data_IF_819303635939
#
_entry.id   IF_819303635939
#
_cell.length_a   1.000
_cell.length_b   1.000
_cell.length_c   1.000
_cell.angle_alpha   90.00
_cell.angle_beta   90.00
_cell.angle_gamma   90.00
#
_symmetry.space_group_name_H-M   'P 1'
#
loop_
_entity.id
_entity.type
_entity.pdbx_description
1 polymer ?
#
# COMPACT_ATOMS: atom_id res chain seq x y z
N UNK A 1 25.48 -0.73 51.31
CA UNK A 1 24.34 0.33 51.28
C UNK A 1 23.98 -0.16 49.31
N UNK A 2 22.67 0.19 48.75
CA UNK A 2 22.47 0.16 47.62
C UNK A 2 22.30 1.58 47.26
N UNK A 3 22.95 1.80 45.89
CA UNK A 3 22.05 1.95 44.93
C UNK A 3 22.43 2.03 43.83
N UNK A 4 21.71 1.25 42.75
CA UNK A 4 21.29 1.08 41.15
C UNK A 4 21.13 2.57 40.35
N UNK A 5 21.71 2.96 39.27
CA UNK A 5 20.88 3.15 38.12
C UNK A 5 22.17 2.66 36.56
N UNK A 6 21.37 1.44 36.22
CA UNK A 6 21.70 1.21 34.81
C UNK A 6 20.59 2.01 34.57
N UNK A 7 20.72 2.92 33.48
CA UNK A 7 20.46 3.82 32.47
C UNK A 7 20.16 3.02 31.04
N UNK A 8 19.04 1.76 31.12
CA UNK A 8 18.99 1.33 29.75
C UNK A 8 17.73 2.10 28.89
N UNK A 9 19.22 3.49 28.02
CA UNK A 9 17.76 4.12 27.55
C UNK A 9 17.76 3.08 25.49
N UNK A 10 16.70 2.41 26.14
CA UNK A 10 15.73 1.93 24.99
C UNK A 10 15.10 2.35 24.09
N UNK A 11 16.27 3.10 22.95
CA UNK A 11 15.35 3.78 22.10
C UNK A 11 14.90 2.83 20.96
N UNK A 12 13.36 2.43 21.83
CA UNK A 12 12.25 2.03 20.97
C UNK A 12 11.85 2.86 19.94
N UNK A 13 12.33 3.60 19.38
CA UNK A 13 12.07 3.92 17.61
C UNK A 13 10.89 2.63 17.52
N UNK A 14 9.58 3.00 18.33
CA UNK A 14 8.58 2.22 17.32
C UNK A 14 8.28 2.68 16.22
N UNK A 15 8.81 1.92 15.07
CA UNK A 15 8.05 2.40 13.67
C UNK A 15 6.65 2.18 14.27
N UNK A 16 5.29 3.05 14.25
CA UNK A 16 3.85 3.14 14.10
C UNK A 16 4.02 2.98 13.09
N UNK A 17 3.84 1.78 12.43
CA UNK A 17 3.22 1.26 10.90
C UNK A 17 2.18 1.36 11.32
N UNK A 18 1.53 2.54 11.02
CA UNK A 18 -0.07 2.80 10.93
C UNK A 18 -0.45 2.66 9.21
N UNK A 19 -1.14 1.71 9.68
CA UNK A 19 -2.01 1.05 8.55
C UNK A 19 -2.37 2.02 7.62
N UNK A 20 -1.76 3.04 6.79
CA UNK A 20 -2.56 4.01 6.08
C UNK A 20 -3.18 3.66 5.26
N UNK A 21 -4.58 4.53 5.21
CA UNK A 21 -5.39 3.76 5.01
C UNK A 21 -5.62 5.34 3.90
N UNK A 22 -5.39 4.97 2.56
CA UNK A 22 -5.21 6.06 1.28
C UNK A 22 -6.79 6.52 1.03
N UNK A 23 -7.28 7.52 0.72
CA UNK A 23 -8.48 7.90 0.68
C UNK A 23 -8.58 8.03 -1.07
N UNK A 24 -9.50 7.73 -1.67
CA UNK A 24 -9.65 7.65 -3.40
C UNK A 24 -9.15 8.90 -3.97
N UNK A 25 -10.21 9.71 -3.12
CA UNK A 25 -9.94 11.52 -3.54
C UNK A 25 -9.11 12.03 -3.41
N UNK A 26 -7.75 11.46 -2.81
CA UNK A 26 -6.42 12.27 -2.89
C UNK A 26 -5.34 11.55 -3.80
N UNK A 27 -5.58 9.86 -4.10
CA UNK A 27 -5.03 9.90 -5.65
C UNK A 27 -5.17 10.68 -6.81
N UNK A 28 -4.16 10.94 -7.36
CA UNK A 28 -3.84 11.68 -8.89
C UNK A 28 -4.14 10.52 -9.73
N UNK A 29 -3.48 9.60 -9.61
CA UNK A 29 -2.61 8.38 -10.49
C UNK A 29 -2.14 7.16 -10.19
N UNK A 30 -2.33 5.89 -10.68
CA UNK A 30 -1.60 4.76 -10.00
C UNK A 30 -1.29 4.30 -11.31
N UNK A 31 0.20 3.13 -10.93
CA UNK A 31 1.02 2.74 -12.17
C UNK A 31 0.86 1.45 -11.71
N UNK A 32 1.47 0.55 -12.97
CA UNK A 32 1.27 -0.61 -12.27
C UNK A 32 3.03 -0.99 -13.12
N UNK A 33 3.72 -1.50 -12.25
CA UNK A 33 5.23 -1.73 -13.03
C UNK A 33 4.84 -3.31 -13.47
N UNK A 34 5.95 -3.49 -14.20
CA UNK A 34 6.62 -4.44 -14.95
C UNK A 34 7.18 -5.90 -14.00
N UNK A 35 8.06 -5.17 -12.60
CA UNK A 35 8.14 -5.56 -11.59
C UNK A 35 6.92 -6.11 -10.87
N UNK A 36 5.58 -6.46 -10.98
CA UNK A 36 4.17 -6.43 -9.86
C UNK A 36 4.40 -5.73 -9.01
N UNK A 37 5.14 -4.10 -9.09
CA UNK A 37 4.80 -3.00 -8.31
C UNK A 37 3.68 -2.54 -8.44
N UNK A 38 3.11 -1.66 -7.52
CA UNK A 38 2.13 -0.58 -7.46
C UNK A 38 2.33 0.28 -7.08
N UNK A 39 2.26 1.92 -7.73
CA UNK A 39 2.45 3.40 -6.79
C UNK A 39 1.25 3.80 -7.15
N UNK A 40 0.98 4.28 -6.27
CA UNK A 40 0.08 5.90 -5.90
C UNK A 40 0.55 6.86 -5.84
N UNK A 41 0.56 7.65 -6.80
CA UNK A 41 0.74 9.20 -6.22
C UNK A 41 -0.60 9.77 -6.50
N UNK A 42 -0.46 10.50 -5.30
CA UNK A 42 -1.09 11.47 -4.50
C UNK A 42 -1.24 13.12 -5.10
N UNK A 43 -2.46 13.79 -4.53
CA UNK A 43 -2.39 15.15 -5.39
C UNK A 43 -1.73 15.98 -4.80
N UNK A 44 -1.15 15.45 -3.58
CA UNK A 44 0.05 16.60 -3.20
C UNK A 44 1.66 16.21 -3.19
N UNK A 45 1.91 14.92 -4.16
CA UNK A 45 3.26 14.66 -4.91
C UNK A 45 3.70 13.78 -4.13
N UNK A 46 3.08 13.32 -3.18
CA UNK A 46 3.61 12.00 -2.28
C UNK A 46 3.18 10.55 -3.09
N UNK A 47 3.95 10.14 -2.42
CA UNK A 47 4.11 8.60 -3.29
C UNK A 47 4.37 7.37 -2.50
N UNK A 48 3.43 6.59 -2.84
CA UNK A 48 2.77 5.11 -1.89
C UNK A 48 3.15 4.16 -3.00
N UNK A 49 4.10 3.36 -2.27
CA UNK A 49 4.31 1.52 -3.35
C UNK A 49 4.00 0.56 -2.56
N UNK A 50 3.16 -0.38 -3.26
CA UNK A 50 2.71 -1.73 -2.79
C UNK A 50 3.60 -2.99 -3.65
N UNK A 51 3.28 -4.28 -3.52
CA UNK A 51 3.65 -5.61 -4.44
C UNK A 51 2.47 -6.16 -4.49
N UNK A 52 2.14 -6.23 -6.05
CA UNK A 52 1.06 -7.08 -6.06
C UNK A 52 1.30 -8.68 -6.09
N UNK A 53 0.55 -9.10 -4.82
CA UNK A 53 0.47 -10.44 -4.32
C UNK A 53 0.13 -11.65 -5.26
N UNK A 54 -1.19 -11.32 -5.70
CA UNK A 54 -1.80 -12.07 -6.74
C UNK A 54 -1.02 -12.09 -8.11
N UNK A 55 -0.98 -13.08 -9.07
CA UNK A 55 -0.49 -13.86 -10.07
C UNK A 55 -1.34 -13.05 -11.14
N UNK A 56 -0.57 -12.71 -12.26
CA UNK A 56 -1.81 -12.94 -13.75
C UNK A 56 -2.40 -11.37 -13.62
N UNK A 57 -2.03 -10.59 -12.75
CA UNK A 57 -3.11 -9.19 -12.36
C UNK A 57 -2.75 -8.05 -13.08
N UNK A 58 -1.58 -7.61 -14.42
CA UNK A 58 -1.18 -7.09 -15.01
C UNK A 58 -1.60 -6.92 -15.87
N UNK A 59 -2.13 -7.90 -16.50
CA UNK A 59 -2.72 -7.76 -17.88
C UNK A 59 -4.67 -7.69 -17.71
N UNK A 60 -4.61 -6.83 -18.40
CA UNK A 60 -6.28 -6.33 -18.43
C UNK A 60 -6.51 -4.86 -18.07
N UNK A 61 -7.89 -4.37 -17.77
CA UNK A 61 -8.25 -3.15 -17.58
C UNK A 61 -8.41 -3.96 -15.97
N UNK A 62 -7.96 -2.80 -15.19
CA UNK A 62 -8.04 -2.15 -13.68
C UNK A 62 -8.76 -1.48 -13.05
N UNK A 63 -9.47 -1.61 -12.13
CA UNK A 63 -10.18 -0.82 -11.37
C UNK A 63 -10.80 -1.29 -9.95
N UNK A 64 -10.60 -0.10 -8.99
CA UNK A 64 -10.69 -0.66 -7.62
C UNK A 64 -12.45 -0.27 -7.06
N UNK A 65 -13.05 -0.76 -6.60
CA UNK A 65 -14.44 -1.27 -5.99
C UNK A 65 -14.95 -0.34 -5.18
N UNK A 66 -14.19 -0.04 -4.05
CA UNK A 66 -14.07 0.66 -3.11
C UNK A 66 -14.60 2.43 -3.21
N UNK A 67 -15.46 2.78 -3.33
CA UNK A 67 -15.73 4.28 -3.63
C UNK A 67 -14.88 5.47 -2.79
N UNK A 68 -14.83 5.30 -1.59
CA UNK A 68 -13.63 5.88 -0.86
C UNK A 68 -12.74 6.21 -0.42
N UNK A 69 -11.84 4.73 -0.04
CA UNK A 69 -10.92 4.31 0.67
C UNK A 69 -10.42 3.55 -0.28
N UNK A 70 -9.04 3.12 -0.67
CA UNK A 70 -7.97 2.49 -1.45
C UNK A 70 -7.81 0.86 -0.24
N UNK A 71 -8.67 0.09 -0.82
CA UNK A 71 -8.17 -1.18 -0.12
C UNK A 71 -7.34 -1.92 -0.96
N UNK A 72 -6.37 -3.18 -0.26
CA UNK A 72 -5.51 -3.67 -0.93
C UNK A 72 -6.06 -4.78 -2.20
N UNK A 73 -6.85 -4.31 -2.35
CA UNK A 73 -7.09 -5.23 -3.50
C UNK A 73 -7.94 -4.45 -4.40
N UNK A 74 -7.92 -5.33 -5.73
CA UNK A 74 -8.29 -4.43 -7.28
C UNK A 74 -8.95 -5.61 -7.73
N UNK A 75 -10.03 -5.39 -9.13
CA UNK A 75 -10.41 -5.97 -9.73
C UNK A 75 -9.67 -5.74 -11.17
N UNK A 76 -9.50 -6.82 -12.13
CA UNK A 76 -9.04 -6.74 -13.11
C UNK A 76 -9.71 -7.76 -14.25
N UNK A 77 -10.46 -7.22 -15.58
CA UNK A 77 -11.18 -7.72 -16.24
C UNK A 77 -10.72 -8.70 -16.73
N UNK A 78 -11.42 -9.90 -17.21
CA UNK A 78 -11.38 -11.29 -17.76
C UNK A 78 -12.35 -11.35 -18.71
N UNK A 79 -12.47 -12.36 -19.62
CA UNK A 79 -13.05 -12.54 -21.35
C UNK A 79 -14.34 -13.04 -20.29
N UNK A 80 -14.40 -13.64 -19.20
CA UNK A 80 -15.82 -14.43 -18.04
C UNK A 80 -15.60 -13.95 -16.96
N UNK A 81 -15.17 -12.52 -16.89
CA UNK A 81 -15.70 -11.89 -15.49
C UNK A 81 -14.73 -11.11 -15.17
N UNK A 82 -14.83 -11.03 -14.10
CA UNK A 82 -13.21 -10.12 -12.95
C UNK A 82 -12.71 -11.43 -12.17
N UNK A 83 -10.86 -11.10 -12.10
CA UNK A 83 -10.20 -11.45 -10.92
C UNK A 83 -10.13 -10.43 -9.89
N UNK A 84 -10.73 -11.06 -8.95
CA UNK A 84 -9.82 -9.96 -7.52
C UNK A 84 -8.73 -10.30 -7.67
N UNK A 85 -7.50 -9.03 -7.52
CA UNK A 85 -6.03 -8.95 -7.26
C UNK A 85 -5.56 -7.95 -5.64
N UNK A 86 -4.79 -8.89 -5.11
CA UNK A 86 -4.25 -8.14 -3.74
C UNK A 86 -3.05 -8.19 -4.28
N UNK A 87 -2.48 -6.78 -2.82
CA UNK A 87 -1.26 -5.94 -2.99
C UNK A 87 -1.07 -5.91 -1.53
N UNK A 88 0.42 -5.76 -0.93
CA UNK A 88 0.44 -5.62 0.05
C UNK A 88 -0.18 -4.59 0.71
N UNK A 89 0.73 -4.34 2.03
CA UNK A 89 0.46 -3.18 2.70
C UNK A 89 1.33 -1.77 1.82
N UNK A 90 0.64 -0.26 1.51
CA UNK A 90 1.11 0.62 1.09
C UNK A 90 1.73 1.21 1.88
N UNK A 91 3.24 1.57 1.63
CA UNK A 91 4.82 2.17 2.01
C UNK A 91 4.68 3.90 1.46
N UNK A 92 5.17 4.35 2.61
CA UNK A 92 5.08 6.02 1.64
C UNK A 92 6.44 5.88 0.76
N UNK A 93 6.80 6.19 -0.42
CA UNK A 93 8.96 6.28 -0.57
C UNK A 93 8.98 7.76 -0.40
N UNK A 94 9.88 7.50 0.58
CA UNK A 94 10.66 8.97 0.96
C UNK A 94 11.60 9.72 0.13
#
# INVERSE_FOLDING_TARGET
MLKYAIISALFLVGFAQADEKLNKSDVKKIYFMKDSSIIFELKDDSYYRGQILTPDCLKGKKYFESKNTIRNTFKVTKPNGFKTCEFSELKRMA
#
